data_IF_157033861716
#
_entry.id   IF_157033861716
#
_cell.length_a   1.000
_cell.length_b   1.000
_cell.length_c   1.000
_cell.angle_alpha   90.00
_cell.angle_beta   90.00
_cell.angle_gamma   90.00
#
_symmetry.space_group_name_H-M   'P 1'
#
loop_
_entity.id
_entity.type
_entity.pdbx_description
1 polymer ?
#
# COMPACT_ATOMS: atom_id res chain seq x y z
N UNK A 1 -88.05 -36.21 -15.49
CA UNK A 1 -87.60 -35.04 -16.33
C UNK A 1 -87.39 -34.18 -15.55
N UNK A 2 -85.86 -33.81 -15.78
CA UNK A 2 -85.07 -32.83 -15.71
C UNK A 2 -84.98 -31.34 -14.97
N UNK A 3 -84.40 -31.24 -13.68
CA UNK A 3 -83.22 -30.11 -13.83
C UNK A 3 -82.00 -30.07 -13.20
N UNK A 4 -80.89 -30.23 -14.08
CA UNK A 4 -79.55 -30.06 -13.60
C UNK A 4 -79.20 -29.06 -13.31
N UNK A 5 -78.74 -27.89 -12.82
CA UNK A 5 -77.71 -27.44 -13.10
C UNK A 5 -77.54 -26.42 -11.60
N UNK A 6 -76.89 -25.89 -11.38
CA UNK A 6 -76.17 -24.83 -10.31
C UNK A 6 -75.03 -25.45 -9.40
N UNK A 7 -73.75 -25.82 -9.90
CA UNK A 7 -72.73 -25.72 -8.47
C UNK A 7 -71.34 -25.72 -9.32
N UNK A 8 -71.42 -24.58 -10.16
CA UNK A 8 -69.82 -24.53 -10.38
C UNK A 8 -69.50 -22.40 -10.27
N UNK A 9 -69.14 -22.36 -9.26
CA UNK A 9 -69.14 -20.88 -9.22
C UNK A 9 -68.81 -20.26 -7.67
N UNK A 10 -68.06 -21.07 -6.89
CA UNK A 10 -67.68 -20.50 -5.61
C UNK A 10 -66.18 -20.79 -5.27
N UNK A 11 -65.35 -21.60 -6.28
CA UNK A 11 -63.56 -22.00 -5.76
C UNK A 11 -62.80 -21.21 -6.64
N UNK A 12 -62.76 -20.00 -7.18
CA UNK A 12 -61.89 -19.40 -8.31
C UNK A 12 -61.50 -17.99 -7.62
N UNK A 13 -61.85 -17.48 -6.14
CA UNK A 13 -61.32 -16.37 -5.83
C UNK A 13 -60.50 -16.21 -4.82
N UNK A 14 -60.43 -17.86 -4.10
CA UNK A 14 -59.77 -17.66 -2.76
C UNK A 14 -58.26 -18.10 -3.29
N UNK A 15 -57.47 -18.54 -4.76
CA UNK A 15 -56.07 -19.24 -4.79
C UNK A 15 -55.43 -17.88 -5.38
N UNK A 16 -55.92 -16.23 -6.04
CA UNK A 16 -55.27 -15.18 -5.93
C UNK A 16 -54.90 -14.00 -5.49
N UNK A 17 -55.54 -14.58 -3.66
CA UNK A 17 -55.28 -13.66 -2.22
C UNK A 17 -53.86 -13.93 -2.33
N UNK A 18 -53.54 -15.66 -1.76
CA UNK A 18 -52.53 -15.90 -1.38
C UNK A 18 -51.14 -15.95 -2.25
N UNK A 19 -51.04 -15.38 -3.52
CA UNK A 19 -49.82 -15.09 -4.31
C UNK A 19 -49.49 -13.67 -4.17
N UNK A 20 -50.07 -12.73 -3.84
CA UNK A 20 -49.61 -11.25 -3.61
C UNK A 20 -49.26 -11.03 -2.56
N UNK A 21 -49.24 -11.98 -0.97
CA UNK A 21 -48.36 -11.44 -0.03
C UNK A 21 -46.90 -11.90 0.08
N UNK A 22 -46.49 -12.94 -0.68
CA UNK A 22 -45.21 -13.39 -1.19
C UNK A 22 -44.62 -12.42 -1.44
N UNK A 23 -44.85 -11.43 -2.09
CA UNK A 23 -43.67 -10.49 -2.89
C UNK A 23 -43.40 -9.50 -2.24
N UNK A 24 -44.28 -9.32 -0.99
CA UNK A 24 -43.21 -8.13 0.12
C UNK A 24 -42.30 -8.66 1.34
N UNK A 25 -41.49 -9.91 1.24
CA UNK A 25 -40.70 -10.31 2.09
C UNK A 25 -39.75 -8.50 1.76
N UNK A 26 -39.67 -7.56 2.81
CA UNK A 26 -38.11 -6.79 2.92
C UNK A 26 -37.15 -7.80 2.72
N UNK A 27 -36.33 -7.81 1.79
CA UNK A 27 -35.09 -8.09 1.69
C UNK A 27 -33.93 -7.64 2.84
N UNK A 28 -34.39 -8.38 3.87
CA UNK A 28 -33.21 -7.88 4.80
C UNK A 28 -31.91 -8.19 3.91
N UNK A 29 -31.51 -6.88 3.84
CA UNK A 29 -30.12 -6.49 3.17
C UNK A 29 -29.38 -6.83 4.61
N UNK A 30 -28.78 -8.13 4.83
CA UNK A 30 -27.86 -8.29 5.57
C UNK A 30 -26.48 -7.15 5.39
N UNK A 31 -26.66 -5.64 6.12
CA UNK A 31 -25.91 -4.86 6.35
C UNK A 31 -24.00 -5.65 6.46
N UNK A 32 -23.69 -5.82 5.69
CA UNK A 32 -22.19 -6.45 5.22
C UNK A 32 -21.83 -5.37 6.43
N UNK A 33 -21.03 -6.34 7.15
CA UNK A 33 -20.04 -5.70 8.37
C UNK A 33 -19.21 -5.13 7.52
N UNK A 34 -18.61 -4.08 7.60
CA UNK A 34 -17.33 -3.36 7.19
C UNK A 34 -15.87 -3.69 7.09
N UNK A 35 -15.44 -3.74 6.03
CA UNK A 35 -14.14 -4.65 6.48
C UNK A 35 -13.02 -3.65 7.49
N UNK A 36 -12.40 -4.29 8.21
CA UNK A 36 -11.61 -3.68 9.63
C UNK A 36 -10.34 -3.76 8.44
N UNK A 37 -9.80 -2.54 8.50
CA UNK A 37 -8.60 -2.18 7.97
C UNK A 37 -7.64 -1.05 8.85
N UNK A 38 -6.68 -1.69 9.10
CA UNK A 38 -5.53 -1.07 9.95
C UNK A 38 -4.21 -0.66 8.82
N UNK A 39 -3.58 0.53 9.22
CA UNK A 39 -2.38 0.51 8.22
C UNK A 39 -1.34 1.13 9.42
N UNK A 40 -0.14 0.69 8.85
CA UNK A 40 1.40 1.06 9.90
C UNK A 40 2.21 1.77 9.11
N UNK A 41 2.42 2.91 9.36
CA UNK A 41 3.44 3.47 8.80
C UNK A 41 4.44 4.01 9.68
N UNK A 42 5.88 3.76 8.77
CA UNK A 42 7.46 4.33 9.47
C UNK A 42 7.53 5.69 9.19
N UNK A 43 6.78 6.88 8.83
CA UNK A 43 6.86 7.85 8.39
C UNK A 43 5.71 8.57 8.76
N UNK A 44 5.74 10.03 8.92
CA UNK A 44 4.47 10.90 8.53
C UNK A 44 3.35 10.62 7.92
N UNK A 45 2.13 10.90 7.93
CA UNK A 45 1.22 10.50 6.66
C UNK A 45 1.14 12.12 5.57
N UNK A 46 2.08 12.83 5.61
CA UNK A 46 2.82 13.90 4.34
C UNK A 46 4.01 13.02 3.66
N UNK A 47 4.73 11.98 4.09
CA UNK A 47 5.29 11.59 3.34
C UNK A 47 4.97 11.19 2.18
N UNK A 48 5.32 11.73 0.78
CA UNK A 48 4.82 11.44 -0.18
C UNK A 48 3.85 9.82 -0.95
N UNK A 49 4.97 9.08 -0.59
CA UNK A 49 4.26 7.37 -0.83
C UNK A 49 3.01 7.10 -0.02
N UNK A 50 3.25 7.01 1.52
CA UNK A 50 2.09 7.02 2.35
C UNK A 50 1.14 7.68 2.35
N UNK A 51 1.48 9.17 2.17
CA UNK A 51 -0.23 10.03 1.73
C UNK A 51 -0.67 9.48 0.82
N UNK A 52 -0.80 8.66 -0.27
CA UNK A 52 -1.40 8.27 -1.54
C UNK A 52 -1.79 7.14 -0.87
N UNK A 53 -1.63 6.31 0.04
CA UNK A 53 -2.08 4.90 0.15
C UNK A 53 -3.01 5.05 1.41
N UNK A 54 -2.88 6.39 2.62
CA UNK A 54 -3.42 6.69 3.25
C UNK A 54 -5.02 7.28 2.67
N UNK A 55 -4.18 8.34 1.35
CA UNK A 55 -5.45 9.02 1.04
C UNK A 55 -6.59 8.33 0.59
N UNK A 56 -6.20 6.74 -0.30
CA UNK A 56 -6.60 6.15 -0.90
C UNK A 56 -7.86 5.27 0.26
N UNK A 57 -7.32 5.03 1.71
CA UNK A 57 -8.11 4.35 2.21
C UNK A 57 -9.14 5.00 3.16
N UNK A 58 -8.85 6.63 3.74
CA UNK A 58 -9.58 7.23 3.91
C UNK A 58 -10.69 7.74 2.43
N UNK A 59 -10.53 7.90 1.71
CA UNK A 59 -11.30 7.80 0.62
C UNK A 59 -12.17 6.64 0.73
N UNK A 60 -11.56 5.35 0.67
CA UNK A 60 -13.01 4.12 0.90
C UNK A 60 -13.54 4.21 1.83
N UNK A 61 -12.59 4.84 3.59
CA UNK A 61 -14.04 5.22 4.58
C UNK A 61 -15.25 5.56 4.45
N UNK A 62 -14.66 6.88 4.15
CA UNK A 62 -15.60 7.70 3.97
C UNK A 62 -17.14 7.24 2.62
N UNK A 63 -16.43 6.89 1.69
CA UNK A 63 -17.55 5.50 0.83
C UNK A 63 -18.11 4.54 1.76
N UNK A 64 -17.68 4.52 2.83
CA UNK A 64 -18.52 3.96 3.95
C UNK A 64 -18.16 2.29 3.75
N UNK A 65 -17.08 1.79 2.54
CA UNK A 65 -16.74 0.70 2.14
C UNK A 65 -15.73 -0.32 3.39
N UNK A 66 -15.08 0.92 4.27
CA UNK A 66 -14.55 0.51 4.95
C UNK A 66 -14.55 1.19 6.75
N UNK A 67 -14.00 0.35 7.46
CA UNK A 67 -13.37 0.93 9.22
C UNK A 67 -12.09 1.63 9.36
N UNK A 68 -11.56 2.08 8.84
CA UNK A 68 -9.57 2.85 8.93
C UNK A 68 -9.23 2.88 10.02
N UNK A 69 -8.12 2.65 10.47
CA UNK A 69 -7.60 2.77 11.60
C UNK A 69 -5.93 3.25 10.80
N UNK A 70 -4.98 4.00 12.04
CA UNK A 70 -3.89 4.16 11.17
C UNK A 70 -3.16 4.68 12.15
N UNK A 71 -1.66 4.05 12.55
CA UNK A 71 -0.61 4.57 13.43
C UNK A 71 0.75 4.78 12.56
N UNK A 72 1.07 6.00 12.30
CA UNK A 72 2.21 7.39 11.89
C UNK A 72 3.07 7.07 12.47
N UNK A 73 4.66 7.66 12.01
CA UNK A 73 5.69 7.69 12.59
C UNK A 73 6.18 6.38 13.90
N UNK A 74 5.76 5.44 13.30
CA UNK A 74 6.23 3.93 14.26
C UNK A 74 7.19 3.41 13.94
N UNK A 75 8.49 3.42 15.17
CA UNK A 75 9.66 2.97 14.76
C UNK A 75 9.94 1.18 14.47
N UNK A 76 11.27 1.33 13.50
CA UNK A 76 11.39 0.07 13.25
C UNK A 76 11.18 -1.02 14.04
N UNK A 77 12.09 -0.18 15.66
CA UNK A 77 11.40 -1.54 16.67
C UNK A 77 10.50 -1.32 17.43
N UNK A 78 9.33 -0.96 17.28
CA UNK A 78 7.91 -1.01 17.69
C UNK A 78 7.06 -1.58 16.73
N UNK A 79 7.35 -1.44 15.31
CA UNK A 79 6.46 -2.12 14.58
C UNK A 79 5.58 -3.38 14.52
N UNK A 80 6.73 -4.44 15.06
CA UNK A 80 6.19 -5.84 15.14
C UNK A 80 5.17 -5.66 16.17
N UNK A 81 5.31 -5.01 17.47
CA UNK A 81 4.52 -5.30 18.28
C UNK A 81 3.01 -4.41 17.71
N UNK A 82 2.98 -3.05 17.05
CA UNK A 82 1.72 -2.45 16.67
C UNK A 82 1.08 -3.50 16.01
N UNK A 83 1.75 -4.29 14.91
CA UNK A 83 1.01 -4.88 14.26
C UNK A 83 0.17 -5.85 14.43
N UNK A 84 0.71 -6.41 15.64
CA UNK A 84 0.48 -7.68 16.27
C UNK A 84 -1.14 -6.68 17.35
N UNK A 85 -0.81 -5.71 18.03
CA UNK A 85 -1.78 -4.95 18.07
C UNK A 85 -3.11 -4.80 17.45
N UNK A 86 -3.10 -4.48 16.10
CA UNK A 86 -3.56 -4.29 15.37
C UNK A 86 -4.22 -5.81 14.63
N UNK A 87 -3.24 -6.59 14.54
CA UNK A 87 -4.29 -8.24 14.21
C UNK A 87 -5.28 -8.47 15.37
N UNK A 88 -4.53 -8.62 16.62
CA UNK A 88 -5.21 -8.98 17.87
C UNK A 88 -6.29 -7.98 18.21
N UNK A 89 -6.51 -6.84 17.83
CA UNK A 89 -7.84 -6.38 17.76
C UNK A 89 -8.63 -6.22 16.46
N UNK A 90 -8.63 -7.35 16.05
CA UNK A 90 -9.46 -7.84 14.85
C UNK A 90 -9.64 -6.84 13.26
N UNK A 91 -8.33 -6.29 13.22
CA UNK A 91 -8.87 -5.86 11.93
C UNK A 91 -8.49 -7.20 11.12
N UNK A 92 -8.98 -7.67 10.06
CA UNK A 92 -9.25 -8.28 8.86
C UNK A 92 -8.02 -7.65 7.50
N UNK A 93 -7.67 -6.65 7.75
CA UNK A 93 -6.23 -6.57 6.82
C UNK A 93 -5.71 -5.39 7.44
N UNK A 94 -4.46 -5.58 7.19
CA UNK A 94 -3.45 -4.59 8.07
C UNK A 94 -2.53 -4.47 6.31
N UNK A 95 -2.08 -2.83 6.45
CA UNK A 95 -1.66 -2.69 5.20
C UNK A 95 -0.65 -1.28 5.47
N UNK A 96 0.95 -1.57 4.82
CA UNK A 96 1.61 -0.20 5.02
C UNK A 96 2.79 -0.66 4.12
N UNK A 97 4.14 -0.39 4.85
CA UNK A 97 4.92 -0.55 3.98
C UNK A 97 6.37 -1.58 5.32
N UNK A 98 6.98 -2.56 4.51
CA UNK A 98 7.50 -3.77 4.85
C UNK A 98 9.13 -3.44 4.47
N UNK A 99 9.69 -2.52 3.97
CA UNK A 99 10.79 -2.26 3.54
C UNK A 99 12.07 -2.39 4.15
N UNK A 100 12.30 -1.80 5.60
CA UNK A 100 13.12 -1.67 6.60
C UNK A 100 12.62 -3.34 7.61
N UNK A 101 11.54 -3.59 8.03
CA UNK A 101 10.54 -4.26 9.13
C UNK A 101 10.52 -5.62 8.45
N UNK A 102 10.58 -5.90 7.35
CA UNK A 102 10.49 -7.36 6.52
C UNK A 102 10.11 -8.06 7.28
N UNK A 103 11.29 -8.83 8.36
CA UNK A 103 11.67 -10.04 8.91
C UNK A 103 10.60 -9.98 9.79
N UNK A 104 10.08 -8.84 10.91
CA UNK A 104 9.51 -8.58 11.66
C UNK A 104 7.93 -8.87 11.07
N UNK A 105 7.31 -7.87 10.10
CA UNK A 105 6.24 -8.49 9.33
C UNK A 105 5.57 -9.77 9.09
N UNK A 106 6.75 -10.30 8.35
CA UNK A 106 6.55 -12.28 7.96
C UNK A 106 6.20 -12.52 9.19
N UNK A 107 6.83 -12.20 10.31
CA UNK A 107 6.49 -13.05 11.56
C UNK A 107 5.22 -12.74 12.62
N UNK A 108 4.73 -11.52 12.03
CA UNK A 108 3.39 -11.66 12.71
C UNK A 108 2.38 -11.78 11.66
N UNK A 109 2.74 -11.91 10.38
CA UNK A 109 1.94 -12.90 9.72
C UNK A 109 1.63 -14.58 9.76
N UNK A 110 2.92 -15.00 10.04
CA UNK A 110 2.17 -16.12 10.19
C UNK A 110 1.81 -16.95 11.56
N UNK A 111 1.71 -15.50 12.57
CA UNK A 111 1.02 -16.10 13.43
C UNK A 111 -0.38 -15.06 13.67
N UNK A 112 -0.42 -14.83 12.62
CA UNK A 112 -1.43 -14.50 12.34
C UNK A 112 -3.04 -14.84 11.19
N UNK A 113 -2.73 -15.74 10.71
CA UNK A 113 -3.55 -16.85 9.50
C UNK A 113 -4.85 -16.35 9.06
N UNK A 114 -5.62 -15.95 9.72
CA UNK A 114 -6.81 -15.17 9.47
C UNK A 114 -6.63 -13.46 9.20
N UNK A 115 -6.02 -12.90 9.32
CA UNK A 115 -5.43 -11.62 9.46
C UNK A 115 -4.84 -11.52 8.01
N UNK A 116 -5.45 -10.66 6.78
CA UNK A 116 -4.72 -10.44 5.32
C UNK A 116 -3.64 -9.42 5.67
N UNK A 117 -2.63 -9.66 5.12
CA UNK A 117 -1.42 -8.12 5.29
C UNK A 117 -1.28 -7.62 3.69
N UNK A 118 -1.11 -6.65 3.03
CA UNK A 118 -0.42 -6.23 2.19
C UNK A 118 0.07 -4.74 2.24
N UNK A 119 1.54 -5.16 1.98
CA UNK A 119 2.47 -4.81 2.77
C UNK A 119 3.84 -4.28 1.26
N UNK A 120 3.98 -2.97 1.32
CA UNK A 120 4.98 -2.46 0.42
C UNK A 120 5.93 -3.46 0.91
N UNK A 121 6.96 -3.95 -0.25
CA UNK A 121 7.91 -4.78 -0.03
C UNK A 121 8.67 -5.18 -1.59
N UNK A 122 10.25 -5.08 -1.53
CA UNK A 122 10.81 -5.93 -2.98
C UNK A 122 10.60 -7.48 -2.81
N UNK A 123 10.12 -7.78 -1.28
CA UNK A 123 10.13 -9.66 -0.81
C UNK A 123 9.21 -10.06 -1.80
N UNK A 124 9.39 -11.57 -2.06
CA UNK A 124 7.96 -12.04 -2.36
C UNK A 124 7.08 -12.38 -1.45
N UNK A 125 5.69 -12.86 -2.01
CA UNK A 125 4.77 -12.68 -1.27
C UNK A 125 4.95 -14.25 -0.92
N UNK A 126 3.91 -13.92 0.63
CA UNK A 126 3.94 -15.34 1.56
C UNK A 126 2.85 -15.86 2.06
N UNK A 127 2.51 -17.06 1.29
CA UNK A 127 1.14 -17.88 1.63
C UNK A 127 1.12 -17.73 3.40
N UNK A 128 0.12 -18.02 3.56
CA UNK A 128 -1.15 -17.94 3.18
C UNK A 128 -1.66 -16.68 2.82
N UNK A 129 -1.33 -15.34 3.76
CA UNK A 129 -2.07 -14.14 4.07
C UNK A 129 -1.05 -12.93 4.21
N UNK A 130 0.10 -13.44 3.44
CA UNK A 130 1.23 -11.95 3.41
C UNK A 130 1.44 -11.54 1.70
N UNK A 131 0.49 -10.27 1.02
CA UNK A 131 0.94 -10.07 0.05
C UNK A 131 1.43 -8.68 0.04
N UNK A 132 2.34 -8.27 -1.01
CA UNK A 132 3.81 -7.77 -1.07
C UNK A 132 2.90 -6.30 -2.83
N UNK A 133 3.44 -5.09 -2.47
CA UNK A 133 3.46 -4.35 -3.27
C UNK A 133 4.64 -3.54 -3.73
N UNK A 134 4.72 -2.93 -4.82
CA UNK A 134 5.66 -2.44 -5.16
C UNK A 134 5.76 -1.26 -6.76
N UNK A 135 6.54 -0.65 -6.76
CA UNK A 135 6.03 0.67 -7.56
C UNK A 135 6.90 0.16 -9.27
N UNK A 136 8.29 -0.64 -8.76
CA UNK A 136 8.82 -0.87 -9.76
C UNK A 136 9.48 0.47 -10.86
N UNK A 137 9.62 0.80 -10.33
CA UNK A 137 10.10 2.58 -10.49
C UNK A 137 11.36 2.91 -11.08
N UNK A 138 12.47 1.62 -11.73
CA UNK A 138 13.43 1.80 -12.23
C UNK A 138 14.04 2.36 -13.36
N UNK A 139 12.67 2.03 -14.06
CA UNK A 139 12.75 2.75 -15.49
C UNK A 139 12.48 4.44 -15.62
N UNK A 140 11.88 5.04 -14.95
CA UNK A 140 11.69 6.65 -14.95
C UNK A 140 13.54 6.97 -14.01
N UNK A 141 13.93 6.16 -12.93
CA UNK A 141 15.08 6.38 -12.40
C UNK A 141 16.41 6.35 -13.64
N UNK A 142 16.38 5.52 -14.31
CA UNK A 142 17.29 5.30 -15.66
C UNK A 142 16.94 6.25 -16.74
N UNK A 143 16.39 6.70 -16.90
CA UNK A 143 15.85 8.08 -17.55
C UNK A 143 16.16 9.30 -17.04
N UNK A 144 16.03 9.65 -15.62
CA UNK A 144 16.93 10.68 -14.77
C UNK A 144 18.20 10.23 -14.59
N UNK A 145 18.31 9.18 -15.05
CA UNK A 145 19.82 9.57 -14.83
C UNK A 145 20.93 9.83 -16.39
N UNK A 146 20.23 8.92 -17.25
CA UNK A 146 20.09 10.20 -18.54
C UNK A 146 20.31 11.62 -18.85
N UNK A 147 19.56 12.04 -17.80
CA UNK A 147 19.40 13.99 -18.15
C UNK A 147 20.26 13.89 -16.93
N UNK A 148 20.63 13.54 -16.12
CA UNK A 148 21.96 13.81 -15.10
C UNK A 148 23.51 13.78 -15.14
N UNK A 149 23.22 12.57 -16.31
CA UNK A 149 24.54 12.43 -17.12
C UNK A 149 25.06 13.80 -18.16
N UNK A 150 24.08 13.93 -19.02
CA UNK A 150 23.83 15.06 -19.88
C UNK A 150 24.05 16.33 -19.44
N UNK A 151 23.39 16.67 -18.04
CA UNK A 151 23.65 17.96 -17.19
C UNK A 151 24.53 18.16 -16.55
N UNK A 152 25.59 17.20 -15.78
CA UNK A 152 26.74 17.52 -15.12
C UNK A 152 27.86 17.94 -16.08
N UNK A 153 28.49 18.98 -15.11
CA UNK A 153 29.23 19.69 -15.79
C UNK A 153 30.67 19.45 -15.05
N UNK A 154 30.79 18.90 -14.20
CA UNK A 154 31.64 18.68 -13.11
C UNK A 154 32.23 17.05 -13.07
N UNK A 155 30.78 15.91 -14.01
CA UNK A 155 31.11 14.60 -13.93
C UNK A 155 30.94 14.02 -12.60
N UNK A 156 30.87 15.10 -11.39
CA UNK A 156 30.13 14.47 -10.41
C UNK A 156 28.88 14.21 -9.78
N UNK A 157 28.10 13.58 -9.97
CA UNK A 157 26.59 12.96 -9.20
C UNK A 157 26.51 12.58 -7.94
N UNK A 158 26.10 13.37 -7.37
CA UNK A 158 25.65 12.89 -5.74
C UNK A 158 24.50 11.97 -5.70
N UNK A 159 24.33 10.64 -4.48
CA UNK A 159 22.94 10.51 -4.43
C UNK A 159 22.81 10.04 -3.11
N UNK A 160 21.69 10.84 -2.98
CA UNK A 160 21.33 10.15 -1.28
C UNK A 160 19.93 9.36 -0.84
N UNK A 161 20.52 8.25 -0.49
CA UNK A 161 19.26 7.22 -0.60
C UNK A 161 18.78 6.76 1.44
N UNK A 162 17.56 6.25 1.15
CA UNK A 162 17.08 5.95 2.32
C UNK A 162 17.65 4.68 3.22
N UNK A 163 18.00 3.71 2.76
CA UNK A 163 17.95 2.21 3.30
C UNK A 163 18.52 1.46 2.25
N UNK A 164 20.19 0.82 2.22
CA UNK A 164 20.70 0.08 1.32
C UNK A 164 19.23 -1.37 0.51
N UNK A 165 18.58 -1.43 1.20
CA UNK A 165 17.94 -2.49 0.41
C UNK A 165 17.44 -2.65 -1.18
N UNK A 166 17.13 -3.64 -1.00
CA UNK A 166 16.99 -4.40 -2.78
C UNK A 166 16.39 -3.58 -3.42
N UNK A 167 15.08 -2.62 -3.26
CA UNK A 167 14.62 -1.67 -4.26
C UNK A 167 15.03 -0.43 -4.57
N UNK A 168 15.69 0.27 -3.69
CA UNK A 168 16.76 1.13 -3.32
C UNK A 168 17.93 1.12 -4.00
N UNK A 169 18.98 0.11 -4.33
CA UNK A 169 20.15 -0.17 -5.03
C UNK A 169 19.34 -0.76 -6.47
N UNK A 170 18.14 -1.41 -6.48
CA UNK A 170 17.80 -0.91 -7.85
C UNK A 170 17.76 0.15 -8.46
N UNK A 171 16.84 0.87 -8.15
CA UNK A 171 17.11 2.34 -8.72
C UNK A 171 18.02 3.00 -8.71
N UNK A 172 18.93 3.01 -7.74
CA UNK A 172 20.37 3.89 -8.00
C UNK A 172 21.18 3.24 -8.82
N UNK A 173 21.37 1.68 -9.04
CA UNK A 173 22.13 1.24 -10.37
C UNK A 173 21.36 1.91 -11.84
N UNK A 174 19.83 1.50 -11.78
CA UNK A 174 19.53 2.30 -13.22
C UNK A 174 19.93 3.78 -13.15
N UNK A 175 19.40 4.27 -12.56
CA UNK A 175 20.22 5.68 -12.33
C UNK A 175 21.32 6.27 -12.85
N UNK A 176 22.43 5.20 -12.42
CA UNK A 176 23.82 5.34 -12.83
C UNK A 176 23.90 5.01 -13.93
N UNK A 177 23.16 3.47 -14.64
CA UNK A 177 23.28 2.99 -16.38
C UNK A 177 22.88 4.08 -17.28
N UNK A 178 21.88 5.04 -16.49
CA UNK A 178 21.09 5.81 -17.66
C UNK A 178 22.22 6.93 -17.60
N UNK A 179 22.92 7.68 -16.11
CA UNK A 179 23.76 8.42 -16.66
C UNK A 179 25.17 8.35 -16.90
N UNK A 180 25.84 7.39 -17.08
CA UNK A 180 26.61 7.00 -18.07
C UNK A 180 26.47 6.48 -19.39
N UNK A 181 25.30 6.41 -19.38
CA UNK A 181 25.21 5.88 -21.27
C UNK A 181 25.61 7.15 -21.47
N UNK A 182 24.79 8.18 -20.98
CA UNK A 182 24.88 9.85 -21.54
C UNK A 182 26.27 10.22 -21.46
N UNK A 183 27.24 10.03 -20.27
CA UNK A 183 28.20 10.51 -20.31
C UNK A 183 29.09 9.57 -19.07
N UNK A 184 29.77 8.95 -19.67
CA UNK A 184 30.75 7.51 -19.40
C UNK A 184 31.62 8.15 -18.58
N UNK A 185 32.24 9.44 -18.10
CA UNK A 185 33.13 9.84 -17.84
C UNK A 185 32.82 9.96 -15.95
N UNK A 186 30.90 10.14 -15.92
CA UNK A 186 30.31 10.73 -14.53
C UNK A 186 30.68 9.17 -13.05
N UNK A 187 31.49 10.20 -12.48
CA UNK A 187 31.18 9.69 -10.69
C UNK A 187 30.49 9.85 -10.28
N UNK A 188 30.36 8.53 -9.06
CA UNK A 188 28.98 8.49 -7.67
C UNK A 188 29.65 8.61 -6.68
N UNK A 189 28.51 9.80 -5.90
CA UNK A 189 29.23 9.76 -3.89
C UNK A 189 27.82 9.07 -3.70
N UNK A 190 27.45 8.09 -2.97
CA UNK A 190 26.54 7.74 -2.52
C UNK A 190 26.52 7.22 -0.78
N UNK A 191 25.46 7.96 -0.23
CA UNK A 191 25.30 7.87 1.09
C UNK A 191 23.82 7.47 1.50
N UNK A 192 23.70 6.78 2.52
CA UNK A 192 22.46 5.85 3.33
C UNK A 192 22.65 6.68 4.78
N UNK A 193 21.14 7.57 4.52
CA UNK A 193 20.87 8.25 5.75
C UNK A 193 20.31 7.52 6.95
N UNK A 194 19.74 5.96 6.56
CA UNK A 194 19.07 5.48 7.77
C UNK A 194 17.60 6.01 7.61
N UNK A 195 16.96 7.02 7.01
CA UNK A 195 15.58 6.93 7.55
C UNK A 195 15.08 7.15 6.21
N UNK A 196 13.33 6.94 6.00
CA UNK A 196 12.82 7.04 4.98
C UNK A 196 12.24 8.81 5.03
N UNK A 197 11.93 9.53 5.87
CA UNK A 197 12.15 10.93 6.27
C UNK A 197 12.62 11.08 7.20
N UNK A 198 14.08 12.06 6.83
CA UNK A 198 15.02 13.06 7.51
C UNK A 198 15.56 13.89 6.78
N UNK A 199 14.66 15.24 6.92
CA UNK A 199 15.00 16.29 5.36
C UNK A 199 16.50 16.90 6.52
N UNK A 200 16.61 16.81 7.91
CA UNK A 200 17.96 17.62 8.07
C UNK A 200 19.16 16.65 7.37
N UNK A 201 18.62 15.59 8.19
CA UNK A 201 20.33 14.56 7.41
C UNK A 201 20.33 14.29 6.05
N UNK A 202 19.20 14.75 4.92
CA UNK A 202 19.39 14.73 4.01
C UNK A 202 20.06 15.59 3.22
N UNK A 203 19.46 16.66 4.00
CA UNK A 203 20.15 18.22 3.83
C UNK A 203 21.89 18.22 4.01
N UNK A 204 22.24 17.49 5.05
CA UNK A 204 23.85 17.30 5.27
C UNK A 204 24.30 16.56 4.42
N UNK A 205 23.47 15.88 4.28
CA UNK A 205 24.51 14.55 3.56
C UNK A 205 24.50 15.20 1.95
N UNK A 206 23.55 15.95 1.15
CA UNK A 206 23.44 16.90 -0.08
C UNK A 206 24.69 17.99 -0.09
N UNK A 207 24.85 18.49 1.22
CA UNK A 207 25.91 19.37 1.00
C UNK A 207 27.62 19.19 1.38
N UNK A 208 27.75 17.88 1.62
CA UNK A 208 28.74 16.95 2.02
C UNK A 208 28.94 16.56 0.50
N UNK A 209 28.41 16.23 -0.08
CA UNK A 209 28.77 16.10 -1.63
C UNK A 209 28.45 16.96 -2.39
N UNK A 210 28.06 18.02 -2.50
CA UNK A 210 28.52 19.90 -3.29
C UNK A 210 30.13 20.05 -2.72
N UNK A 211 30.28 20.23 -1.81
CA UNK A 211 31.44 20.12 -0.91
C UNK A 211 32.43 19.46 -1.78
N UNK A 212 32.38 18.29 -1.96
CA UNK A 212 32.97 17.15 -2.63
C UNK A 212 33.14 17.52 -4.57
N UNK A 213 32.43 18.99 -4.81
CA UNK A 213 32.04 19.14 -6.36
C UNK A 213 30.99 18.41 -6.98
N UNK A 214 30.21 17.43 -6.40
CA UNK A 214 29.04 17.16 -7.02
C UNK A 214 27.96 18.16 -7.18
N UNK A 215 27.73 18.62 -8.98
CA UNK A 215 27.06 19.53 -8.96
C UNK A 215 25.38 19.08 -9.70
N UNK A 216 24.91 17.65 -9.73
CA UNK A 216 23.66 17.15 -9.91
C UNK A 216 23.68 16.21 -8.32
N UNK A 217 22.38 16.36 -7.97
CA UNK A 217 22.36 15.45 -6.74
C UNK A 217 20.61 14.47 -7.46
#
# INVERSE_FOLDING_TARGET
MTTRRLFTGRLLCTSLALSAAMAMAPSLATAQSKLKVAAIYTVPFEQQWVSRIHKALKAAEARGEIEYKASENVSNADYERVMREYATGGNQLIVGEAFAVEAAARKVAKDFPKTSFLLGSSGKPQAPNFSVFDNYIQEPAYLSGMIAGGMTKSNKIGMVGGFPIPEVNRLMHAFMAGAKETNPKVEFTITFINSWFDPPKAKEATFAMIDKGADVL
#
